data_IF_038311047321
#
_entry.id   IF_038311047321
#
_cell.length_a   1.000
_cell.length_b   1.000
_cell.length_c   1.000
_cell.angle_alpha   90.00
_cell.angle_beta   90.00
_cell.angle_gamma   90.00
#
_symmetry.space_group_name_H-M   'P 1'
#
loop_
_entity.id
_entity.type
_entity.pdbx_description
1 polymer ?
#
# COMPACT_ATOMS: atom_id res chain seq x y z
N UNK A 1 11.32 -13.99 21.94
CA UNK A 1 11.42 -15.53 23.02
C UNK A 1 10.20 -16.05 23.51
N UNK A 2 9.05 -15.70 22.87
CA UNK A 2 8.06 -16.20 23.36
C UNK A 2 8.11 -17.75 23.61
N UNK A 3 8.55 -18.40 22.71
CA UNK A 3 8.16 -19.75 22.56
C UNK A 3 8.58 -20.22 23.37
N UNK A 4 10.16 -19.88 24.17
CA UNK A 4 11.09 -20.89 24.96
C UNK A 4 10.73 -20.07 26.31
N UNK A 5 9.69 -19.14 26.40
CA UNK A 5 9.56 -18.99 28.00
C UNK A 5 8.05 -19.88 28.02
N UNK A 6 7.11 -19.64 27.26
CA UNK A 6 6.46 -20.80 27.00
C UNK A 6 6.46 -22.26 27.94
N UNK A 7 7.95 -22.34 27.07
CA UNK A 7 7.90 -24.15 27.52
C UNK A 7 8.23 -24.14 29.13
N UNK A 8 8.71 -22.91 29.65
CA UNK A 8 9.39 -22.76 30.94
C UNK A 8 7.73 -22.93 31.89
N UNK A 9 6.85 -21.81 31.08
CA UNK A 9 5.80 -21.55 32.02
C UNK A 9 4.65 -22.77 32.12
N UNK A 10 4.72 -23.43 30.61
CA UNK A 10 4.00 -24.33 30.77
C UNK A 10 4.23 -26.06 30.98
N UNK A 11 5.71 -25.99 30.46
CA UNK A 11 5.94 -27.45 30.22
C UNK A 11 7.47 -27.86 31.23
N UNK A 12 7.58 -26.89 31.62
CA UNK A 12 8.51 -27.19 32.75
C UNK A 12 9.83 -27.21 32.54
N UNK A 13 9.96 -27.10 31.19
CA UNK A 13 11.31 -26.80 30.20
C UNK A 13 12.38 -25.64 31.25
N UNK A 14 13.65 -26.05 31.31
CA UNK A 14 14.33 -24.88 31.47
C UNK A 14 15.66 -24.46 30.35
N UNK A 15 15.89 -23.32 30.10
CA UNK A 15 16.41 -22.56 29.27
C UNK A 15 18.15 -23.30 29.10
N UNK A 16 18.73 -23.93 28.14
CA UNK A 16 20.31 -24.62 28.19
C UNK A 16 20.95 -23.69 27.77
N UNK A 17 20.70 -23.06 27.07
CA UNK A 17 21.85 -21.61 26.27
C UNK A 17 21.03 -20.35 26.02
N UNK A 18 22.25 -19.90 25.95
CA UNK A 18 21.53 -18.23 25.21
C UNK A 18 21.42 -18.32 23.79
N UNK A 19 20.69 -17.84 22.84
CA UNK A 19 20.13 -17.45 21.70
C UNK A 19 21.35 -17.53 20.82
N UNK A 20 21.71 -18.20 20.01
CA UNK A 20 22.87 -18.47 18.62
C UNK A 20 22.00 -17.87 17.66
N UNK A 21 22.36 -17.08 17.36
CA UNK A 21 21.91 -16.04 15.60
C UNK A 21 23.19 -15.87 15.05
N UNK A 22 23.13 -16.99 14.37
CA UNK A 22 24.37 -17.23 12.89
C UNK A 22 23.61 -15.90 11.85
N UNK A 23 24.05 -14.86 12.05
CA UNK A 23 23.88 -13.89 11.45
C UNK A 23 23.13 -14.05 10.02
N UNK A 24 21.79 -13.93 9.29
CA UNK A 24 21.42 -13.10 8.26
C UNK A 24 21.34 -12.01 8.54
N UNK A 25 21.78 -11.12 7.38
CA UNK A 25 21.70 -9.60 7.19
C UNK A 25 20.58 -9.22 7.30
N UNK A 26 19.96 -8.63 8.09
CA UNK A 26 18.50 -7.84 8.21
C UNK A 26 18.00 -7.77 6.81
N UNK A 27 17.32 -7.50 6.02
CA UNK A 27 17.07 -6.65 4.44
C UNK A 27 17.14 -5.57 4.91
N UNK A 28 17.09 -4.73 4.15
CA UNK A 28 17.57 -3.67 4.34
C UNK A 28 16.16 -3.13 3.66
N UNK A 29 15.44 -2.62 4.27
CA UNK A 29 13.67 -1.64 4.16
C UNK A 29 14.45 -0.32 3.73
N UNK A 30 14.15 -0.05 2.23
CA UNK A 30 14.25 0.97 1.65
C UNK A 30 12.87 2.02 1.67
N UNK A 31 13.52 3.67 2.16
CA UNK A 31 12.41 4.21 1.78
C UNK A 31 11.63 4.72 1.42
N UNK A 32 10.77 4.80 1.04
CA UNK A 32 9.62 5.08 -0.09
C UNK A 32 9.46 6.61 0.06
N UNK A 33 9.53 7.14 -1.00
CA UNK A 33 9.43 8.55 -1.46
C UNK A 33 7.26 8.76 -1.35
N UNK A 34 7.01 9.60 -1.21
CA UNK A 34 5.40 10.02 -0.88
C UNK A 34 5.24 11.40 -0.88
N UNK A 35 4.29 12.11 -1.46
CA UNK A 35 3.75 13.07 -1.63
C UNK A 35 2.27 13.48 -1.32
N UNK A 36 1.57 14.51 -0.87
CA UNK A 36 0.25 14.94 -0.46
C UNK A 36 -0.46 14.99 -1.88
N UNK A 37 0.23 15.26 -2.98
CA UNK A 37 -0.60 15.57 -4.30
C UNK A 37 -0.78 14.36 -5.09
N UNK A 38 0.05 13.23 -4.71
CA UNK A 38 0.59 11.94 -5.15
C UNK A 38 -0.53 11.40 -4.81
N UNK A 39 -0.59 11.02 -3.41
CA UNK A 39 -1.93 10.80 -2.35
C UNK A 39 -3.38 10.99 -3.07
N UNK A 40 -3.46 12.44 -3.45
CA UNK A 40 -4.93 12.89 -3.70
C UNK A 40 -5.58 11.97 -4.94
N UNK A 41 -4.38 12.42 -5.69
CA UNK A 41 -4.72 12.43 -7.60
C UNK A 41 -4.44 10.51 -7.39
N UNK A 42 -4.14 9.68 -6.74
CA UNK A 42 -4.73 8.77 -7.30
C UNK A 42 -5.45 8.08 -6.38
N UNK A 43 -5.49 8.45 -5.12
CA UNK A 43 -7.02 7.81 -4.31
C UNK A 43 -7.92 8.72 -4.65
N UNK A 44 -8.42 9.62 -5.21
CA UNK A 44 -9.68 10.71 -5.17
C UNK A 44 -9.83 11.63 -4.25
N UNK A 45 -9.14 11.18 -2.96
CA UNK A 45 -9.85 11.73 -1.71
C UNK A 45 -9.08 12.80 -1.04
N UNK A 46 -9.25 14.02 -0.71
CA UNK A 46 -8.71 15.31 -0.44
C UNK A 46 -8.29 15.35 1.10
N UNK A 47 -7.47 14.38 1.22
CA UNK A 47 -6.67 14.14 2.28
C UNK A 47 -6.00 15.22 3.00
N UNK A 48 -5.68 15.35 4.31
CA UNK A 48 -4.57 16.58 4.87
C UNK A 48 -3.45 16.06 5.50
N UNK A 49 -2.35 16.58 5.30
CA UNK A 49 -0.93 16.07 5.23
C UNK A 49 -0.71 15.47 6.46
N UNK A 50 -1.65 15.90 7.86
CA UNK A 50 -1.51 15.44 9.10
C UNK A 50 -2.06 13.96 9.21
N UNK A 51 -3.38 13.86 8.29
CA UNK A 51 -4.04 12.89 8.22
C UNK A 51 -3.38 11.35 7.84
N UNK A 52 -2.55 11.61 6.73
CA UNK A 52 -1.78 10.76 6.00
C UNK A 52 -0.66 10.28 6.70
N UNK A 53 0.02 11.15 7.14
CA UNK A 53 1.18 10.85 8.06
C UNK A 53 0.63 10.14 9.63
N UNK A 54 -0.17 10.64 10.42
CA UNK A 54 -1.10 9.89 11.60
C UNK A 54 -1.49 8.37 10.92
N UNK A 55 -2.35 7.98 9.32
CA UNK A 55 -2.61 6.91 8.80
C UNK A 55 -1.43 5.74 8.85
N UNK A 56 -0.32 6.29 8.66
CA UNK A 56 0.82 5.41 8.39
C UNK A 56 1.87 5.03 9.44
N UNK A 57 1.60 6.67 10.72
CA UNK A 57 2.51 6.04 11.66
C UNK A 57 0.94 4.60 12.16
N UNK A 58 0.22 5.23 12.02
CA UNK A 58 -0.55 3.92 12.80
C UNK A 58 -0.87 2.31 12.14
N UNK A 59 -0.06 2.23 10.96
CA UNK A 59 0.47 1.46 10.44
C UNK A 59 1.80 0.47 11.03
N UNK A 60 2.54 1.12 11.76
CA UNK A 60 4.02 1.37 12.41
C UNK A 60 4.68 1.58 11.25
N UNK A 61 4.53 2.27 10.38
CA UNK A 61 5.67 2.94 9.49
C UNK A 61 6.45 4.03 10.20
N UNK A 62 7.70 4.30 9.96
CA UNK A 62 8.39 5.37 10.26
C UNK A 62 8.33 6.77 9.20
N UNK A 63 7.61 7.81 9.57
CA UNK A 63 7.60 9.06 8.52
C UNK A 63 8.39 9.86 8.27
N UNK A 64 9.24 10.51 7.69
CA UNK A 64 10.48 11.38 7.97
C UNK A 64 9.78 12.39 6.86
N UNK A 65 10.23 13.90 7.14
CA UNK A 65 9.61 14.93 6.16
C UNK A 65 10.88 14.91 4.75
N UNK A 66 10.40 14.77 3.69
CA UNK A 66 10.76 15.07 2.68
C UNK A 66 11.45 15.78 1.94
N UNK A 67 11.99 16.27 1.30
CA UNK A 67 13.16 17.56 0.66
C UNK A 67 11.80 18.77 -0.28
N UNK A 68 10.60 18.24 -0.19
CA UNK A 68 9.83 19.31 -0.78
C UNK A 68 8.32 19.67 0.01
N UNK A 69 8.03 20.42 0.35
CA UNK A 69 6.79 20.75 1.15
C UNK A 69 5.47 19.82 1.04
N UNK A 70 4.97 18.86 2.05
CA UNK A 70 3.66 18.06 1.99
C UNK A 70 4.37 16.32 1.55
N UNK A 71 5.70 16.43 1.35
CA UNK A 71 6.55 15.19 0.84
C UNK A 71 7.26 14.23 1.93
N UNK A 72 7.38 13.14 1.49
CA UNK A 72 8.05 12.16 3.02
C UNK A 72 8.50 11.32 2.43
N UNK A 73 9.77 10.93 3.10
CA UNK A 73 10.31 9.48 2.98
C UNK A 73 9.82 8.30 4.22
N UNK A 74 8.82 7.65 3.78
CA UNK A 74 8.15 6.45 4.54
C UNK A 74 9.04 5.32 4.61
N UNK A 75 9.14 4.91 5.86
CA UNK A 75 10.07 2.81 5.83
C UNK A 75 9.15 2.07 6.55
N UNK A 76 8.25 1.18 6.33
CA UNK A 76 7.61 0.19 6.36
C UNK A 76 8.46 -0.57 7.82
N UNK A 77 7.27 -0.67 8.60
CA UNK A 77 8.24 -2.00 9.82
C UNK A 77 8.73 -3.24 9.15
N UNK A 78 9.08 -4.18 9.11
CA UNK A 78 10.27 -5.35 8.98
C UNK A 78 9.08 -6.37 8.52
N UNK A 79 7.77 -6.34 9.33
CA UNK A 79 6.97 -7.27 9.26
C UNK A 79 6.22 -7.18 7.73
N UNK A 80 6.12 -5.81 7.06
CA UNK A 80 5.31 -5.28 6.19
C UNK A 80 5.87 -5.58 4.81
N UNK A 81 6.11 -6.91 4.63
CA UNK A 81 7.19 -7.20 3.11
C UNK A 81 6.46 -7.10 1.93
N UNK A 82 5.11 -6.01 2.12
CA UNK A 82 4.20 -5.90 0.69
C UNK A 82 3.99 -4.28 0.65
N UNK A 83 5.12 -3.51 1.44
CA UNK A 83 4.72 -1.80 1.18
C UNK A 83 6.88 -1.65 0.63
N UNK A 84 6.81 -1.50 -0.90
CA UNK A 84 7.84 -1.31 -1.26
C UNK A 84 7.48 -0.02 -2.57
N UNK A 85 6.63 0.63 -2.52
CA UNK A 85 6.37 1.68 -3.77
C UNK A 85 5.05 2.57 -3.34
N UNK A 86 5.13 4.16 -3.86
CA UNK A 86 4.27 4.68 -3.13
C UNK A 86 2.76 4.32 -3.38
N UNK A 87 2.23 3.75 -3.98
CA UNK A 87 1.12 3.09 -4.28
C UNK A 87 0.54 1.83 -3.58
N UNK A 88 1.37 1.49 -3.26
CA UNK A 88 0.98 0.26 -1.58
C UNK A 88 0.75 1.44 -0.25
N UNK A 89 1.40 2.36 -0.20
CA UNK A 89 1.11 2.84 1.13
C UNK A 89 -0.28 4.08 0.96
N UNK A 90 -0.46 4.16 -0.31
CA UNK A 90 -1.60 5.08 -0.89
C UNK A 90 -3.16 4.39 -0.79
N UNK A 91 -2.86 2.91 -1.11
CA UNK A 91 -3.75 1.88 -0.72
C UNK A 91 -3.97 1.48 0.41
N UNK A 92 -2.96 1.52 1.30
CA UNK A 92 -3.40 1.60 2.73
C UNK A 92 -3.82 2.74 3.49
N UNK A 93 -3.37 3.94 2.84
CA UNK A 93 -4.05 5.29 3.12
C UNK A 93 -5.58 4.99 3.16
N UNK A 94 -5.83 4.90 1.81
CA UNK A 94 -7.35 4.89 1.46
C UNK A 94 -8.03 3.65 1.90
N UNK A 95 -7.09 2.21 2.26
CA UNK A 95 -8.12 1.24 3.15
C UNK A 95 -8.44 2.19 4.56
N UNK A 96 -7.40 2.33 5.09
CA UNK A 96 -7.53 2.76 6.72
C UNK A 96 -8.82 3.60 6.78
N UNK A 97 -8.49 4.91 5.82
CA UNK A 97 -9.56 6.10 5.97
C UNK A 97 -11.01 5.27 5.30
N UNK A 98 -11.09 4.04 4.79
CA UNK A 98 -12.41 3.58 4.43
C UNK A 98 -12.68 3.63 3.13
N UNK A 99 -12.74 2.72 2.16
CA UNK A 99 -12.86 2.69 0.86
C UNK A 99 -14.50 3.26 0.66
N UNK A 100 -15.42 3.23 1.17
CA UNK A 100 -16.72 3.57 1.36
C UNK A 100 -16.58 5.36 1.17
N UNK A 101 -15.72 6.16 1.98
CA UNK A 101 -15.37 7.60 1.63
C UNK A 101 -14.64 7.77 0.28
N UNK A 102 -14.35 7.09 -0.62
CA UNK A 102 -13.41 6.95 -1.92
C UNK A 102 -15.06 7.96 -3.00
N UNK A 103 -15.02 9.08 -3.60
CA UNK A 103 -15.94 9.46 -4.05
C UNK A 103 -15.83 8.56 -5.72
N UNK A 104 -16.74 8.71 -6.01
CA UNK A 104 -17.41 7.93 -7.17
C UNK A 104 -17.56 8.98 -8.02
N UNK A 105 -16.81 9.03 -9.07
CA UNK A 105 -15.98 9.80 -10.25
C UNK A 105 -16.55 8.85 -11.86
N UNK A 106 -17.41 9.54 -12.30
CA UNK A 106 -17.64 8.73 -13.48
C UNK A 106 -16.45 8.90 -14.49
N UNK A 107 -15.51 8.03 -15.33
CA UNK A 107 -14.59 8.48 -16.22
C UNK A 107 -15.13 9.45 -17.30
N UNK A 108 -14.63 10.40 -17.49
CA UNK A 108 -14.98 11.31 -18.59
C UNK A 108 -14.08 11.53 -19.49
N UNK A 109 -14.21 10.86 -20.87
CA UNK A 109 -13.56 10.90 -21.92
C UNK A 109 -14.43 11.19 -23.00
N UNK A 110 -13.35 12.18 -24.04
CA UNK A 110 -14.13 12.84 -25.32
C UNK A 110 -14.45 11.47 -26.17
N UNK A 111 -15.62 10.98 -26.36
CA UNK A 111 -16.06 10.21 -27.36
C UNK A 111 -15.95 10.54 -28.56
N UNK A 112 -14.90 10.06 -29.82
CA UNK A 112 -15.58 10.33 -31.26
C UNK A 112 -16.58 9.03 -31.54
N UNK A 113 -17.27 9.36 -32.03
CA UNK A 113 -18.57 8.50 -32.68
C UNK A 113 -18.12 7.72 -33.52
N UNK A 114 -18.27 6.28 -33.33
CA UNK A 114 -17.98 5.20 -34.13
C UNK A 114 -18.32 4.94 -35.01
N UNK A 115 -18.02 5.73 -36.30
CA UNK A 115 -18.83 4.81 -37.74
C UNK A 115 -20.00 3.75 -37.43
N UNK A 116 -20.78 3.89 -37.35
CA UNK A 116 -21.71 2.84 -37.53
C UNK A 116 -21.55 2.39 -38.76
N UNK A 117 -20.96 1.12 -38.58
CA UNK A 117 -21.23 -0.40 -39.65
C UNK A 117 -22.20 -0.78 -39.77
N UNK A 118 -23.46 -0.14 -41.20
CA UNK A 118 -24.40 -0.52 -41.31
C UNK A 118 -24.83 -2.22 -41.02
N UNK A 119 -25.71 -2.34 -40.31
CA UNK A 119 -25.86 -4.19 -39.90
C UNK A 119 -25.63 -5.07 -41.10
N UNK A 120 -26.11 -4.96 -42.64
CA UNK A 120 -25.97 -5.47 -43.60
C UNK A 120 -24.31 -5.82 -43.92
N UNK A 121 -23.29 -5.41 -43.65
CA UNK A 121 -22.09 -5.79 -43.41
C UNK A 121 -22.20 -7.08 -42.54
N UNK A 122 -22.59 -7.15 -41.37
CA UNK A 122 -22.45 -7.94 -40.65
C UNK A 122 -22.94 -9.89 -41.36
N UNK A 123 -23.51 -9.50 -41.53
CA UNK A 123 -24.44 -10.89 -42.55
C UNK A 123 -22.67 -11.87 -43.32
N UNK A 124 -21.81 -11.14 -44.05
CA UNK A 124 -21.08 -12.10 -44.62
C UNK A 124 -20.26 -12.49 -43.77
N UNK A 125 -20.26 -12.49 -42.95
CA UNK A 125 -19.48 -13.06 -41.84
C UNK A 125 -19.84 -14.46 -40.89
N UNK A 126 -21.53 -14.67 -41.69
CA UNK A 126 -22.07 -15.79 -40.88
C UNK A 126 -22.29 -17.06 -42.16
N UNK A 127 -21.74 -16.73 -42.99
CA UNK A 127 -22.12 -17.53 -44.63
C UNK A 127 -20.60 -18.27 -45.33
N UNK A 128 -19.77 -18.62 -44.34
CA UNK A 128 -18.12 -19.21 -44.60
C UNK A 128 -18.26 -20.67 -43.62
#
# INVERSE_FOLDING_TARGET
MRAAQLLQELAGASIASAVNDSQSVAPIIAPIALDLGYVRSLSGVDFTAERVVKLLEGLGCTVKSGTAPDSWLVTPPSHRSDLHIPEELIEEVARLHGYDAVPVQPLTAPLEPQPQEPVWQLGNLVMQ
#
